data_IF_617267573756
#
_entry.id   IF_617267573756
#
_cell.length_a   1.000
_cell.length_b   1.000
_cell.length_c   1.000
_cell.angle_alpha   90.00
_cell.angle_beta   90.00
_cell.angle_gamma   90.00
#
_symmetry.space_group_name_H-M   'P 1'
#
loop_
_entity.id
_entity.type
_entity.pdbx_description
1 polymer ?
#
# COMPACT_ATOMS: atom_id res chain seq x y z
N UNK A 1 -31.88 -16.54 43.11
CA UNK A 1 -32.87 -15.35 42.27
C UNK A 1 -31.87 -14.41 42.30
N UNK A 2 -31.14 -13.88 41.73
CA UNK A 2 -30.38 -12.67 41.38
C UNK A 2 -30.44 -11.69 40.10
N UNK A 3 -31.11 -10.71 40.54
CA UNK A 3 -32.02 -9.42 40.01
C UNK A 3 -31.07 -9.23 38.86
N UNK A 4 -30.67 -9.37 37.34
CA UNK A 4 -29.80 -8.63 36.67
C UNK A 4 -30.51 -7.10 36.09
N UNK A 5 -29.84 -6.40 36.63
CA UNK A 5 -30.55 -4.85 36.12
C UNK A 5 -29.97 -4.55 34.79
N UNK A 6 -30.36 -4.32 33.72
CA UNK A 6 -30.43 -3.86 32.36
C UNK A 6 -29.46 -2.70 32.74
N UNK A 7 -28.10 -2.46 32.39
CA UNK A 7 -27.52 -1.86 31.62
C UNK A 7 -28.09 -0.97 30.02
N UNK A 8 -28.71 -0.27 30.55
CA UNK A 8 -29.42 0.49 29.23
C UNK A 8 -29.19 1.93 29.41
N UNK A 9 -28.26 2.43 30.05
CA UNK A 9 -27.96 3.71 30.29
C UNK A 9 -26.61 4.12 30.65
N UNK A 10 -25.39 2.57 30.22
CA UNK A 10 -24.08 3.33 29.52
C UNK A 10 -24.40 3.40 28.00
N UNK A 11 -24.74 4.64 27.67
CA UNK A 11 -24.42 5.19 26.29
C UNK A 11 -22.96 5.29 26.65
N UNK A 12 -22.25 5.35 24.89
CA UNK A 12 -20.90 5.40 25.13
C UNK A 12 -20.73 7.13 25.30
N UNK A 13 -20.44 7.49 26.47
CA UNK A 13 -19.94 8.69 26.76
C UNK A 13 -18.60 8.94 26.18
N UNK A 14 -18.81 10.21 25.23
CA UNK A 14 -17.35 10.56 24.62
C UNK A 14 -17.09 9.72 23.06
N UNK A 15 -18.05 10.10 21.95
CA UNK A 15 -17.21 10.11 20.83
C UNK A 15 -16.52 11.37 20.31
N UNK A 16 -15.65 11.89 19.94
CA UNK A 16 -14.74 12.70 19.78
C UNK A 16 -15.92 13.72 18.81
N UNK A 17 -15.90 15.20 19.32
CA UNK A 17 -16.24 15.80 18.43
C UNK A 17 -15.66 15.96 17.03
N UNK A 18 -16.65 16.65 16.22
CA UNK A 18 -16.29 16.57 14.46
C UNK A 18 -14.96 17.50 14.67
N UNK A 19 -14.56 18.88 15.19
CA UNK A 19 -13.25 19.45 15.32
C UNK A 19 -12.15 18.21 15.92
N UNK A 20 -12.52 17.36 16.97
CA UNK A 20 -11.42 16.11 17.70
C UNK A 20 -10.98 15.55 16.47
N UNK A 21 -12.11 15.00 15.19
CA UNK A 21 -11.82 14.24 14.49
C UNK A 21 -11.31 14.95 13.43
N UNK A 22 -11.20 16.28 12.84
CA UNK A 22 -10.73 16.94 12.02
C UNK A 22 -9.02 16.97 12.23
N UNK A 23 -8.84 17.53 13.41
CA UNK A 23 -7.49 18.16 14.44
C UNK A 23 -6.63 16.45 14.34
N UNK A 24 -7.52 15.17 14.53
CA UNK A 24 -6.63 14.07 14.66
C UNK A 24 -6.18 13.82 12.84
N UNK A 25 -6.93 13.74 11.49
CA UNK A 25 -7.38 14.02 10.55
C UNK A 25 -6.07 14.42 10.48
N UNK A 26 -5.99 15.76 10.45
CA UNK A 26 -4.41 16.93 10.10
C UNK A 26 -3.74 16.55 10.66
N UNK A 27 -3.44 16.25 11.66
CA UNK A 27 -2.38 15.51 12.33
C UNK A 27 -1.34 14.47 12.00
N UNK A 28 -2.65 13.19 11.41
CA UNK A 28 -2.37 11.73 11.45
C UNK A 28 -1.30 12.28 9.65
N UNK A 29 -2.19 13.16 9.08
CA UNK A 29 -1.92 13.94 7.68
C UNK A 29 -0.66 14.01 7.70
N UNK A 30 -0.01 15.53 8.63
CA UNK A 30 0.65 15.91 8.66
C UNK A 30 2.40 14.97 9.08
N UNK A 31 2.05 14.33 9.81
CA UNK A 31 3.09 13.37 10.73
C UNK A 31 3.30 12.09 9.13
N UNK A 32 1.96 11.52 9.00
CA UNK A 32 2.50 10.55 7.68
C UNK A 32 3.01 11.07 6.62
N UNK A 33 2.63 12.67 5.84
CA UNK A 33 3.72 13.09 4.86
C UNK A 33 4.98 13.14 5.49
N UNK A 34 5.06 13.74 6.63
CA UNK A 34 6.50 14.00 7.17
C UNK A 34 7.56 12.23 7.25
N UNK A 35 6.85 11.35 7.55
CA UNK A 35 7.59 10.20 7.63
C UNK A 35 7.91 9.75 6.16
N UNK A 36 6.88 9.98 4.68
CA UNK A 36 7.20 10.03 3.64
C UNK A 36 7.69 10.39 3.01
N UNK A 37 8.85 11.26 3.69
CA UNK A 37 9.99 12.13 2.72
C UNK A 37 11.13 11.32 2.53
N UNK A 38 11.59 10.59 3.33
CA UNK A 38 12.39 9.58 2.88
C UNK A 38 12.14 7.77 3.73
N UNK A 39 12.73 6.64 2.48
CA UNK A 39 12.02 5.65 2.71
C UNK A 39 12.41 4.63 4.10
N UNK A 40 13.40 5.23 5.05
CA UNK A 40 13.61 4.60 6.21
C UNK A 40 12.40 5.30 6.84
N UNK A 41 12.17 6.09 7.10
CA UNK A 41 10.74 7.33 7.87
C UNK A 41 9.56 6.57 7.25
N UNK A 42 9.59 5.93 6.11
CA UNK A 42 8.34 5.27 5.07
C UNK A 42 7.88 4.35 5.82
N UNK A 43 8.66 3.15 6.49
CA UNK A 43 8.60 2.41 7.02
C UNK A 43 7.87 2.31 8.46
N UNK A 44 7.81 3.25 8.88
CA UNK A 44 7.30 3.79 10.07
C UNK A 44 5.73 4.20 9.44
N UNK A 45 5.80 4.87 8.64
CA UNK A 45 4.27 4.96 8.36
C UNK A 45 3.61 3.77 7.65
N UNK A 46 3.94 2.91 6.51
CA UNK A 46 3.23 1.93 6.10
C UNK A 46 3.28 0.78 7.39
N UNK A 47 3.75 0.84 8.46
CA UNK A 47 3.74 0.24 9.44
C UNK A 47 2.38 0.49 10.27
N UNK A 48 2.44 1.75 10.54
CA UNK A 48 0.83 2.45 11.21
C UNK A 48 0.11 1.97 10.80
N UNK A 49 0.14 2.60 8.91
CA UNK A 49 -1.04 2.04 8.20
C UNK A 49 -1.45 0.38 8.15
N UNK A 50 -0.35 -0.07 8.34
CA UNK A 50 -0.95 -1.72 8.52
C UNK A 50 -1.65 -2.22 9.33
N UNK A 51 -1.43 -1.80 10.65
CA UNK A 51 -1.51 -1.95 11.91
C UNK A 51 -2.90 -1.18 12.07
N UNK A 52 -3.70 -0.24 11.58
CA UNK A 52 -4.59 0.45 11.24
C UNK A 52 -5.51 -0.40 10.45
N UNK A 53 -5.58 -0.53 9.02
CA UNK A 53 -5.90 -1.83 8.69
C UNK A 53 -6.63 -2.68 9.27
N UNK A 54 -5.14 -3.35 9.85
CA UNK A 54 -5.78 -4.65 10.57
C UNK A 54 -6.80 -4.60 11.80
N UNK A 55 -6.61 -3.08 12.59
CA UNK A 55 -7.75 -2.76 13.77
C UNK A 55 -8.72 -2.74 13.29
N UNK A 56 -8.77 -2.06 11.90
CA UNK A 56 -10.22 -1.59 11.45
C UNK A 56 -10.71 -2.88 10.73
N UNK A 57 -10.11 -4.01 10.06
CA UNK A 57 -10.49 -5.66 9.80
C UNK A 57 -11.31 -6.24 11.30
N UNK A 58 -10.19 -6.67 12.26
CA UNK A 58 -10.44 -6.68 13.63
C UNK A 58 -11.65 -6.29 14.14
N UNK A 59 -11.64 -4.99 14.30
CA UNK A 59 -13.32 -4.52 14.74
C UNK A 59 -14.05 -4.55 14.46
N UNK A 60 -14.51 -5.11 13.23
CA UNK A 60 -15.31 -5.82 12.44
C UNK A 60 -16.06 -7.31 12.86
N UNK A 61 -14.72 -7.86 12.74
CA UNK A 61 -15.10 -9.09 13.30
C UNK A 61 -15.81 -9.28 14.79
N UNK A 62 -15.57 -8.20 15.50
CA UNK A 62 -16.16 -8.16 16.83
C UNK A 62 -14.98 -8.39 17.97
N UNK A 63 -13.49 -8.33 17.62
CA UNK A 63 -12.58 -8.46 18.01
C UNK A 63 -12.25 -6.56 18.62
N UNK A 64 -12.60 -6.18 19.83
CA UNK A 64 -11.97 -4.99 20.81
C UNK A 64 -10.38 -4.99 21.31
N UNK A 65 -10.06 -3.88 20.14
CA UNK A 65 -8.53 -4.11 20.04
C UNK A 65 -8.54 -2.52 20.04
N UNK A 66 -7.52 -1.57 21.22
CA UNK A 66 -7.26 -0.39 21.04
C UNK A 66 -6.63 0.10 19.62
N UNK A 67 -7.12 1.66 18.81
CA UNK A 67 -7.00 1.45 17.73
C UNK A 67 -5.43 2.17 17.64
N UNK A 68 -4.59 1.49 16.85
CA UNK A 68 -3.29 2.00 16.64
C UNK A 68 -2.87 3.41 17.12
N UNK A 69 -1.88 3.87 17.60
CA UNK A 69 -0.97 5.38 17.83
C UNK A 69 0.21 5.32 16.94
N UNK A 70 0.62 6.08 16.55
CA UNK A 70 1.57 6.71 15.84
C UNK A 70 3.27 6.07 16.92
N UNK A 71 3.02 6.68 18.11
CA UNK A 71 4.36 6.69 19.52
C UNK A 71 3.75 5.68 20.12
N UNK A 72 2.83 5.88 20.70
CA UNK A 72 1.76 5.70 21.58
C UNK A 72 1.42 3.71 21.86
N UNK A 73 2.00 2.98 22.17
CA UNK A 73 1.08 2.21 22.20
C UNK A 73 0.56 1.64 23.64
N UNK A 74 -0.53 0.23 23.68
CA UNK A 74 -1.32 -0.05 24.30
C UNK A 74 -1.38 0.82 25.68
N UNK A 75 -2.38 1.06 26.58
CA UNK A 75 -2.47 1.46 27.64
C UNK A 75 -1.80 0.76 29.13
N UNK A 76 -2.27 -0.77 29.05
CA UNK A 76 -2.22 -1.92 29.20
C UNK A 76 -1.59 -2.99 28.77
N UNK A 77 -0.74 -3.80 29.55
CA UNK A 77 -0.19 -4.82 29.01
C UNK A 77 0.05 -5.84 30.12
N UNK A 78 -1.06 -6.72 30.04
CA UNK A 78 -1.17 -8.27 31.08
C UNK A 78 -1.65 -7.29 32.07
N UNK A 79 -2.13 -6.49 32.35
CA UNK A 79 -3.33 -6.15 33.31
C UNK A 79 -2.33 -5.28 34.10
N UNK A 80 -1.32 -4.72 33.40
CA UNK A 80 -0.11 -3.17 34.32
C UNK A 80 -0.30 -2.41 33.49
N UNK A 81 -0.13 -1.04 33.83
CA UNK A 81 -0.32 -0.04 33.71
C UNK A 81 1.37 0.11 33.20
N UNK A 82 1.45 0.63 31.54
CA UNK A 82 2.83 0.74 30.96
C UNK A 82 3.52 2.08 31.35
N UNK A 83 4.72 2.60 31.68
CA UNK A 83 5.21 3.88 31.48
C UNK A 83 4.90 4.68 30.42
N UNK A 84 4.75 6.19 30.34
CA UNK A 84 4.97 6.76 29.15
C UNK A 84 5.99 6.20 28.40
N UNK A 85 7.39 6.07 28.61
CA UNK A 85 8.23 5.55 27.19
C UNK A 85 8.33 4.54 27.45
N UNK A 86 7.79 3.30 27.90
CA UNK A 86 7.63 1.83 27.42
C UNK A 86 6.11 2.15 26.41
N UNK A 87 5.42 2.78 26.43
CA UNK A 87 4.52 3.00 25.24
C UNK A 87 5.08 3.64 23.71
N UNK A 88 5.49 5.19 24.34
CA UNK A 88 6.10 5.34 23.33
C UNK A 88 7.32 4.26 22.15
N UNK A 89 8.10 4.20 23.06
CA UNK A 89 8.84 2.23 22.34
C UNK A 89 7.77 1.35 21.57
N UNK A 90 7.30 1.24 22.57
CA UNK A 90 6.51 -0.10 22.05
C UNK A 90 5.99 -0.16 20.70
N UNK A 91 4.97 1.29 21.29
CA UNK A 91 4.04 1.74 19.53
C UNK A 91 4.81 2.20 18.68
N UNK A 92 6.21 2.70 18.47
CA UNK A 92 7.40 2.95 17.65
C UNK A 92 7.81 1.77 16.84
N UNK A 93 7.91 0.83 17.84
CA UNK A 93 8.48 -0.52 17.58
C UNK A 93 7.53 -1.60 16.70
N UNK A 94 6.53 -1.26 17.24
CA UNK A 94 5.09 -1.82 16.52
C UNK A 94 5.01 -1.72 15.14
N UNK A 95 5.06 -0.50 15.51
CA UNK A 95 5.13 0.45 13.83
C UNK A 95 6.15 -0.64 12.40
N UNK A 96 7.62 -0.07 13.62
CA UNK A 96 8.47 -0.43 12.41
C UNK A 96 8.17 -2.04 12.19
N UNK A 97 7.89 -3.08 13.06
CA UNK A 97 7.96 -4.50 12.64
C UNK A 97 6.84 -4.89 11.88
N UNK A 98 5.49 -3.76 11.72
CA UNK A 98 4.49 -3.83 11.09
C UNK A 98 5.00 -3.94 9.53
N UNK A 99 5.40 -2.49 9.47
CA UNK A 99 6.31 -1.84 8.17
C UNK A 99 7.40 -2.86 7.64
N UNK A 100 8.36 -3.52 7.98
CA UNK A 100 9.29 -4.20 8.04
C UNK A 100 8.50 -5.60 7.18
N UNK A 101 7.59 -6.25 7.76
CA UNK A 101 6.90 -7.15 7.74
C UNK A 101 5.88 -7.48 5.89
N UNK A 102 5.40 -5.92 6.52
CA UNK A 102 4.64 -5.52 4.93
C UNK A 102 5.59 -5.06 3.69
N UNK A 103 6.68 -4.61 4.04
CA UNK A 103 7.73 -4.13 2.66
C UNK A 103 8.38 -5.28 2.94
N UNK A 104 8.78 -6.44 3.38
CA UNK A 104 8.93 -8.15 3.01
C UNK A 104 7.94 -8.38 2.26
N UNK A 105 6.50 -8.85 2.08
CA UNK A 105 5.69 -9.01 2.05
C UNK A 105 5.89 -8.22 0.49
N UNK A 106 5.44 -7.18 0.17
CA UNK A 106 5.72 -6.26 -1.31
C UNK A 106 6.86 -6.77 -1.92
N UNK A 107 8.36 -6.41 -1.45
CA UNK A 107 9.19 -6.92 -2.09
C UNK A 107 9.13 -8.39 -2.84
N UNK A 108 8.82 -9.38 -1.82
CA UNK A 108 8.77 -10.84 -2.14
C UNK A 108 7.75 -11.15 -3.34
N UNK A 109 6.45 -9.93 -3.39
CA UNK A 109 5.56 -10.16 -4.58
C UNK A 109 5.63 -9.24 -5.78
N UNK A 110 6.62 -8.47 -5.88
CA UNK A 110 6.48 -6.99 -6.43
C UNK A 110 7.86 -7.09 -7.61
N UNK A 111 9.02 -7.88 -6.56
CA UNK A 111 10.77 -7.72 -6.88
C UNK A 111 10.42 -8.80 -8.29
N UNK A 112 9.79 -9.76 -8.27
CA UNK A 112 10.32 -10.51 -9.71
C UNK A 112 9.74 -10.08 -11.02
N UNK A 113 8.83 -9.19 -11.07
CA UNK A 113 8.71 -8.56 -12.51
C UNK A 113 9.25 -6.76 -12.20
N UNK A 114 9.06 -6.53 -11.51
CA UNK A 114 10.22 -5.24 -11.40
C UNK A 114 12.17 -5.90 -11.84
N UNK A 115 12.66 -6.48 -11.40
CA UNK A 115 13.69 -7.50 -11.92
C UNK A 115 13.72 -7.38 -13.92
N UNK A 116 12.33 -8.31 -14.06
CA UNK A 116 12.30 -8.30 -15.12
C UNK A 116 12.16 -7.17 -15.86
N UNK A 117 11.34 -6.17 -15.54
CA UNK A 117 11.53 -5.11 -15.76
C UNK A 117 12.40 -3.67 -16.32
N UNK A 118 13.55 -4.43 -15.46
CA UNK A 118 14.77 -3.66 -15.10
C UNK A 118 15.75 -4.14 -15.93
N UNK A 119 15.44 -5.60 -16.20
CA UNK A 119 16.70 -6.22 -17.41
C UNK A 119 16.22 -5.78 -19.27
N UNK A 120 14.43 -5.86 -19.33
CA UNK A 120 14.21 -5.63 -20.17
C UNK A 120 14.67 -3.98 -20.55
N UNK A 121 13.84 -3.00 -19.64
CA UNK A 121 15.39 -1.96 -20.09
C UNK A 121 16.64 -1.86 -20.31
N UNK A 122 17.12 -2.69 -19.57
CA UNK A 122 18.80 -2.21 -19.67
C UNK A 122 18.86 -3.31 -20.99
N UNK A 123 18.04 -4.16 -21.69
CA UNK A 123 18.76 -4.84 -22.79
C UNK A 123 17.88 -4.05 -23.94
N UNK A 124 16.94 -3.20 -23.74
CA UNK A 124 16.35 -1.97 -24.93
C UNK A 124 18.15 -1.22 -25.07
N UNK A 125 18.67 -0.61 -23.85
CA UNK A 125 19.60 -0.05 -24.00
C UNK A 125 20.31 -0.41 -24.81
N UNK A 126 21.45 -1.52 -24.01
CA UNK A 126 21.88 -2.10 -24.98
C UNK A 126 21.90 -2.64 -26.05
N UNK A 127 21.20 -2.62 -26.94
CA UNK A 127 20.69 -2.87 -27.94
C UNK A 127 20.44 -1.57 -28.94
N UNK A 128 20.12 -0.35 -28.47
CA UNK A 128 19.87 0.78 -29.05
C UNK A 128 21.43 1.29 -28.91
N UNK A 129 22.53 1.19 -28.23
CA UNK A 129 23.60 1.87 -28.22
C UNK A 129 25.06 0.77 -29.03
N UNK A 130 24.61 -0.23 -28.66
CA UNK A 130 25.60 -1.67 -29.33
C UNK A 130 25.41 -1.95 -30.58
N UNK A 131 24.41 -1.53 -30.82
CA UNK A 131 23.26 -2.28 -32.56
C UNK A 131 23.57 -3.59 -32.50
N UNK A 132 23.02 -4.45 -31.24
CA UNK A 132 23.34 -6.00 -31.02
C UNK A 132 21.57 -6.29 -31.68
N UNK A 133 21.57 -5.90 -32.60
CA UNK A 133 20.22 -6.35 -33.52
C UNK A 133 19.61 -7.50 -33.08
N UNK A 134 20.85 -9.03 -33.30
CA UNK A 134 20.78 -10.39 -32.77
C UNK A 134 19.32 -10.27 -31.80
N UNK A 135 19.74 -9.44 -30.71
CA UNK A 135 18.96 -9.69 -29.37
C UNK A 135 18.01 -8.82 -29.72
N UNK A 136 17.98 -7.98 -30.66
CA UNK A 136 16.42 -7.23 -30.24
C UNK A 136 15.16 -7.57 -29.65
N UNK A 137 14.99 -9.03 -30.08
CA UNK A 137 13.49 -9.16 -29.29
C UNK A 137 13.71 -9.51 -27.74
N UNK A 138 15.21 -10.02 -26.80
CA UNK A 138 14.96 -10.27 -25.25
C UNK A 138 14.73 -8.85 -24.68
N UNK A 139 15.01 -8.13 -24.84
CA UNK A 139 14.46 -6.65 -24.02
C UNK A 139 12.67 -6.81 -24.08
N UNK A 140 11.36 -6.60 -25.82
CA UNK A 140 10.46 -6.88 -25.40
C UNK A 140 10.22 -8.08 -24.92
N UNK A 141 10.42 -9.12 -24.92
CA UNK A 141 9.98 -10.24 -24.43
C UNK A 141 10.02 -10.34 -22.66
N UNK A 142 11.60 -10.00 -22.03
CA UNK A 142 11.55 -9.83 -20.76
C UNK A 142 10.15 -9.41 -20.23
N UNK A 143 10.26 -7.67 -21.12
CA UNK A 143 8.94 -7.15 -20.44
C UNK A 143 7.67 -7.51 -20.50
N UNK A 144 7.18 -7.94 -21.63
CA UNK A 144 6.07 -8.41 -21.82
C UNK A 144 5.61 -9.89 -20.51
N UNK A 145 6.51 -10.65 -20.25
CA UNK A 145 6.89 -11.31 -19.68
C UNK A 145 6.37 -10.97 -17.92
N UNK A 146 7.07 -10.14 -17.84
CA UNK A 146 7.75 -9.02 -16.08
C UNK A 146 5.56 -8.52 -16.08
N UNK A 147 5.42 -8.29 -17.26
CA UNK A 147 4.04 -7.23 -17.65
C UNK A 147 2.64 -8.59 -17.19
N UNK A 148 3.30 -9.62 -18.10
CA UNK A 148 2.37 -10.85 -17.85
C UNK A 148 2.14 -11.37 -15.87
N UNK A 149 2.86 -10.84 -15.36
CA UNK A 149 3.14 -11.74 -14.11
C UNK A 149 3.01 -10.69 -13.30
N UNK A 150 3.00 -9.17 -13.29
CA UNK A 150 2.48 -7.99 -13.02
C UNK A 150 0.70 -8.07 -12.75
N UNK A 151 0.44 -8.52 -13.98
CA UNK A 151 -1.03 -7.99 -14.22
C UNK A 151 -1.62 -9.47 -13.66
N UNK A 152 -0.96 -10.68 -12.97
CA UNK A 152 -1.32 -11.61 -12.11
C UNK A 152 -1.54 -11.48 -10.77
N UNK A 153 -0.64 -10.48 -10.44
CA UNK A 153 -0.25 -9.95 -9.21
C UNK A 153 -1.02 -8.92 -8.55
N UNK A 154 -0.40 -7.83 -8.87
CA UNK A 154 -1.34 -6.58 -8.41
C UNK A 154 -3.03 -6.58 -7.85
N UNK A 155 -3.52 -7.30 -9.24
CA UNK A 155 -4.98 -7.09 -8.66
C UNK A 155 -5.19 -7.75 -7.12
N UNK A 156 -4.28 -8.54 -6.89
CA UNK A 156 -4.67 -9.21 -5.65
C UNK A 156 -3.90 -9.22 -4.40
N UNK A 157 -2.89 -7.47 -4.65
CA UNK A 157 -2.06 -7.12 -3.68
C UNK A 157 -2.79 -7.01 -2.33
N UNK A 158 -3.70 -5.71 -3.13
CA UNK A 158 -4.40 -4.75 -2.09
C UNK A 158 -4.98 -5.72 -0.58
N UNK A 159 -5.43 -7.01 -1.22
CA UNK A 159 -6.37 -7.77 -0.35
C UNK A 159 -5.36 -8.92 0.43
N UNK A 160 -4.40 -9.27 -0.21
CA UNK A 160 -3.30 -9.62 0.38
C UNK A 160 -2.44 -8.75 1.86
N UNK A 161 -2.22 -7.56 1.45
CA UNK A 161 -1.97 -6.36 2.33
C UNK A 161 -2.80 -6.79 3.68
N UNK A 162 -4.05 -6.27 2.72
CA UNK A 162 -5.08 -6.29 4.38
C UNK A 162 -5.28 -7.78 5.00
N UNK A 163 -5.03 -9.11 4.55
CA UNK A 163 -4.89 -10.15 5.09
C UNK A 163 -4.13 -10.16 6.17
N UNK A 164 -2.82 -10.28 5.96
CA UNK A 164 -1.31 -9.52 6.33
C UNK A 164 -1.13 -9.13 7.41
N UNK A 165 -2.20 -8.32 6.94
CA UNK A 165 -2.13 -7.16 8.44
C UNK A 165 -3.01 -7.25 9.41
N UNK A 166 -4.12 -8.22 9.20
CA UNK A 166 -5.19 -8.80 9.62
C UNK A 166 -4.64 -10.03 10.69
N UNK A 167 -3.60 -10.71 9.89
CA UNK A 167 -3.04 -11.88 10.99
C UNK A 167 -1.89 -12.05 11.33
N UNK A 168 -1.48 -11.05 11.05
CA UNK A 168 -0.09 -9.99 11.91
C UNK A 168 1.29 -11.21 11.89
N UNK A 169 1.45 -12.05 10.47
CA UNK A 169 2.38 -12.94 9.68
C UNK A 169 2.43 -12.55 8.40
N UNK A 170 4.12 -12.71 7.90
CA UNK A 170 4.35 -12.53 7.06
C UNK A 170 3.52 -13.57 5.88
N UNK A 171 3.50 -15.09 6.32
CA UNK A 171 3.65 -16.40 5.56
C UNK A 171 1.73 -16.37 5.25
N UNK A 172 0.97 -15.35 6.11
CA UNK A 172 -0.54 -15.05 5.41
C UNK A 172 -0.42 -14.27 4.14
N UNK A 173 0.10 -13.56 3.36
CA UNK A 173 0.72 -13.17 2.16
C UNK A 173 1.23 -13.67 1.04
N UNK A 174 1.40 -14.91 1.61
CA UNK A 174 1.63 -16.08 0.74
C UNK A 174 0.52 -17.47 0.77
N UNK A 175 -0.92 -17.26 1.98
CA UNK A 175 -1.94 -18.30 1.57
C UNK A 175 -2.60 -18.06 0.17
N UNK A 176 -2.14 -18.63 -0.67
CA UNK A 176 -2.64 -18.43 -2.22
C UNK A 176 -4.06 -18.92 -2.47
N UNK A 177 -4.72 -19.76 -1.73
CA UNK A 177 -5.79 -20.78 -1.47
C UNK A 177 -6.63 -19.94 -0.94
N UNK A 178 -7.11 -18.75 0.35
CA UNK A 178 -7.18 -18.16 1.06
C UNK A 178 -7.65 -16.75 0.23
N UNK A 179 -6.70 -16.03 -0.57
CA UNK A 179 -6.36 -15.16 -1.01
C UNK A 179 -7.51 -15.15 -2.41
N UNK A 180 -7.19 -16.46 -3.11
CA UNK A 180 -8.28 -16.41 -3.99
C UNK A 180 -9.57 -16.91 -3.57
N UNK A 181 -10.00 -17.14 -2.37
CA UNK A 181 -11.36 -17.30 -2.04
C UNK A 181 -12.16 -16.12 -1.63
N UNK A 182 -10.81 -15.13 -1.09
CA UNK A 182 -11.08 -13.59 -0.81
C UNK A 182 -11.61 -12.46 -1.93
N UNK A 183 -10.66 -12.84 -3.11
CA UNK A 183 -10.73 -12.36 -4.60
C UNK A 183 -12.09 -12.60 -4.67
N UNK A 184 -12.69 -14.04 -4.96
CA UNK A 184 -13.72 -14.35 -5.57
C UNK A 184 -14.81 -13.72 -4.96
N UNK A 185 -14.79 -13.55 -3.71
CA UNK A 185 -15.94 -12.80 -2.31
C UNK A 185 -15.66 -11.26 -2.58
N UNK A 186 -14.74 -10.48 -3.36
CA UNK A 186 -14.84 -9.59 -3.23
C UNK A 186 -15.82 -8.81 -4.43
N UNK A 187 -15.16 -9.09 -5.43
CA UNK A 187 -16.09 -9.32 -6.80
C UNK A 187 -15.80 -7.82 -7.59
N UNK A 188 -16.50 -7.15 -8.22
CA UNK A 188 -16.37 -6.08 -8.84
C UNK A 188 -15.48 -5.01 -8.31
N UNK A 189 -15.32 -4.89 -6.44
CA UNK A 189 -14.36 -4.30 -5.79
C UNK A 189 -12.76 -4.41 -6.20
N UNK A 190 -12.26 -5.71 -6.69
CA UNK A 190 -10.66 -5.65 -6.91
C UNK A 190 -10.39 -4.81 -8.41
N UNK A 191 -11.27 -4.73 -9.39
CA UNK A 191 -10.94 -3.78 -10.54
C UNK A 191 -11.17 -2.53 -10.30
N UNK A 192 -11.88 -1.82 -9.38
CA UNK A 192 -12.20 -0.90 -8.53
C UNK A 192 -11.55 -0.40 -8.13
N UNK A 193 -10.45 -1.43 -7.02
CA UNK A 193 -9.10 -0.98 -5.94
C UNK A 193 -8.46 -0.66 -7.00
N UNK A 194 -8.29 -1.52 -7.89
CA UNK A 194 -7.47 -1.25 -9.47
C UNK A 194 -7.29 -0.06 -9.74
N UNK A 195 -8.41 0.63 -10.43
CA UNK A 195 -8.70 2.00 -10.99
C UNK A 195 -8.07 3.17 -9.99
N UNK A 196 -8.58 2.89 -8.72
CA UNK A 196 -8.35 3.42 -7.82
C UNK A 196 -6.88 3.90 -7.86
N UNK A 197 -6.04 2.74 -7.80
CA UNK A 197 -4.24 2.37 -7.83
C UNK A 197 -4.04 3.01 -8.63
N UNK A 198 -4.39 2.47 -9.97
CA UNK A 198 -3.79 3.78 -11.08
C UNK A 198 -4.05 4.80 -10.94
N UNK A 199 -5.26 5.56 -10.97
CA UNK A 199 -5.73 6.89 -10.20
C UNK A 199 -4.02 7.77 -9.39
N UNK A 200 -4.10 6.73 -8.53
CA UNK A 200 -3.52 7.32 -7.40
C UNK A 200 -2.03 7.31 -7.56
N UNK A 201 -1.45 6.24 -8.57
CA UNK A 201 -0.20 6.01 -9.44
C UNK A 201 0.14 7.08 -9.75
N UNK A 202 -0.70 7.67 -10.94
CA UNK A 202 -0.69 9.02 -11.74
C UNK A 202 -0.08 10.04 -11.66
N UNK A 203 -0.03 10.64 -10.30
CA UNK A 203 1.25 12.16 -9.78
C UNK A 203 2.17 11.62 -10.04
N UNK A 204 2.19 10.51 -9.43
CA UNK A 204 4.15 9.62 -9.44
C UNK A 204 4.83 9.74 -10.90
N UNK A 205 4.02 9.15 -11.99
CA UNK A 205 4.52 9.17 -13.51
C UNK A 205 4.77 10.37 -13.90
N UNK A 206 3.77 11.35 -13.49
CA UNK A 206 3.74 13.08 -14.12
C UNK A 206 5.18 14.08 -13.59
N UNK A 207 5.19 13.17 -12.29
CA UNK A 207 6.09 13.94 -11.68
C UNK A 207 7.63 13.71 -11.75
N UNK A 208 7.64 12.37 -13.23
CA UNK A 208 8.83 12.09 -13.95
C UNK A 208 8.87 13.09 -14.92
N UNK A 209 7.76 13.13 -15.46
CA UNK A 209 7.66 13.41 -17.02
C UNK A 209 8.11 15.02 -16.58
N UNK A 210 7.50 16.08 -15.41
CA UNK A 210 7.56 17.34 -14.81
C UNK A 210 9.20 17.48 -15.23
N UNK A 211 9.98 16.29 -14.94
CA UNK A 211 11.67 16.82 -14.53
C UNK A 211 12.37 16.91 -15.87
N UNK A 212 11.92 16.64 -16.84
CA UNK A 212 12.01 16.16 -18.08
C UNK A 212 11.33 17.83 -19.43
N UNK A 213 10.24 18.38 -18.68
CA UNK A 213 8.93 18.91 -19.59
C UNK A 213 8.89 20.43 -18.55
N UNK A 214 10.17 20.54 -17.59
CA UNK A 214 9.12 21.66 -16.49
C UNK A 214 9.30 23.19 -17.50
N UNK A 215 10.69 23.40 -18.02
CA UNK A 215 11.35 24.45 -18.49
C UNK A 215 9.96 24.71 -19.51
N UNK A 216 9.84 23.94 -20.29
CA UNK A 216 8.76 23.78 -21.31
C UNK A 216 7.36 24.33 -21.13
N UNK A 217 7.16 24.02 -20.03
CA UNK A 217 5.34 24.69 -19.24
C UNK A 217 6.19 25.81 -18.20
N UNK A 218 6.81 26.30 -17.74
CA UNK A 218 7.40 27.51 -17.14
C UNK A 218 8.62 27.25 -17.29
N UNK A 219 8.90 28.43 -18.53
CA UNK A 219 10.02 28.57 -18.84
C UNK A 219 10.89 29.79 -18.41
N UNK A 220 10.75 30.40 -16.98
CA UNK A 220 10.59 31.23 -15.97
C UNK A 220 12.04 30.01 -14.79
N UNK A 221 11.54 28.91 -14.34
CA UNK A 221 12.46 28.33 -14.37
C UNK A 221 13.67 28.16 -14.76
N UNK A 222 14.39 28.73 -15.64
CA UNK A 222 15.66 28.20 -16.20
C UNK A 222 16.26 29.87 -15.58
N UNK A 223 15.15 30.75 -15.53
CA UNK A 223 16.27 32.16 -15.23
C UNK A 223 15.94 31.91 -13.56
N UNK A 224 15.73 31.20 -12.25
CA UNK A 224 15.89 30.84 -11.39
C UNK A 224 17.19 30.64 -10.90
N UNK A 225 17.83 31.35 -9.42
CA UNK A 225 19.14 30.95 -8.63
C UNK A 225 18.93 29.37 -8.08
N UNK A 226 19.92 28.82 -8.00
CA UNK A 226 19.82 27.39 -8.00
C UNK A 226 19.11 27.38 -6.29
N UNK A 227 19.07 28.01 -5.29
CA UNK A 227 18.74 28.11 -4.13
C UNK A 227 17.40 27.73 -4.03
N UNK A 228 16.28 28.96 -5.20
CA UNK A 228 15.24 28.61 -5.79
C UNK A 228 15.05 27.01 -5.82
N UNK A 229 15.79 26.55 -6.82
CA UNK A 229 14.85 25.72 -7.88
C UNK A 229 15.35 24.70 -6.71
N UNK A 230 16.21 24.63 -5.72
CA UNK A 230 16.34 23.87 -4.60
C UNK A 230 14.78 23.87 -3.52
N UNK A 231 14.54 25.01 -3.64
CA UNK A 231 13.02 25.06 -2.82
C UNK A 231 11.75 24.01 -3.64
N UNK A 232 11.89 25.01 -4.70
CA UNK A 232 10.99 24.43 -5.35
C UNK A 232 10.91 22.81 -5.65
N UNK A 233 12.04 21.82 -5.95
CA UNK A 233 12.20 20.79 -5.92
C UNK A 233 11.90 20.19 -4.25
N UNK A 234 12.26 20.57 -3.47
CA UNK A 234 11.70 20.36 -2.10
C UNK A 234 10.30 20.19 -1.90
N UNK A 235 9.43 21.10 -1.89
CA UNK A 235 7.49 21.79 -2.26
C UNK A 235 7.18 20.46 -3.25
N UNK A 236 7.97 20.34 -4.27
CA UNK A 236 7.50 18.89 -4.69
C UNK A 236 7.55 17.78 -3.77
N UNK A 237 8.67 17.32 -3.45
CA UNK A 237 9.31 16.29 -2.76
C UNK A 237 7.72 16.05 -1.56
N UNK A 238 7.36 16.89 -0.80
CA UNK A 238 6.79 17.58 0.10
C UNK A 238 5.56 16.95 -0.27
N UNK A 239 4.74 17.65 -1.70
CA UNK A 239 3.95 17.60 -2.21
C UNK A 239 3.73 16.02 -2.15
N UNK A 240 4.40 15.34 -3.29
CA UNK A 240 4.43 14.05 -3.84
C UNK A 240 4.35 12.92 -2.21
N UNK A 241 5.39 12.94 -1.44
CA UNK A 241 5.59 12.55 0.01
C UNK A 241 3.45 12.47 0.24
N UNK A 242 2.99 13.39 0.86
CA UNK A 242 1.73 14.15 1.01
C UNK A 242 0.32 13.21 0.20
N UNK A 243 0.85 12.88 -0.99
CA UNK A 243 -0.01 12.38 -2.05
C UNK A 243 0.39 11.21 -1.93
N UNK A 244 1.75 10.62 -1.76
CA UNK A 244 1.91 8.86 -1.22
C UNK A 244 1.01 8.63 0.07
N UNK A 245 1.11 9.38 0.56
CA UNK A 245 0.52 9.05 2.19
C UNK A 245 -0.88 8.85 2.03
N UNK A 246 -1.74 10.40 1.58
CA UNK A 246 -2.74 9.79 1.25
C UNK A 246 -3.45 9.09 0.03
N UNK A 247 -2.75 8.75 -0.63
CA UNK A 247 -3.20 7.44 -1.56
C UNK A 247 -2.93 6.01 -0.82
N UNK A 248 -1.66 5.66 -0.12
CA UNK A 248 -1.61 4.66 0.76
C UNK A 248 -2.79 4.39 1.44
N UNK A 249 -3.24 5.70 2.26
CA UNK A 249 -3.58 5.46 3.31
C UNK A 249 -5.44 5.00 2.89
N UNK A 250 -6.08 6.22 1.59
CA UNK A 250 -7.43 5.76 1.41
C UNK A 250 -6.85 4.65 0.61
N UNK A 251 -6.11 3.59 0.22
CA UNK A 251 -6.10 2.09 -0.30
C UNK A 251 -6.22 1.25 0.48
N UNK A 252 -5.59 1.59 1.52
CA UNK A 252 -5.42 0.36 3.11
C UNK A 252 -6.78 0.49 3.39
N UNK A 253 -7.76 1.45 3.72
CA UNK A 253 -8.90 1.96 4.58
C UNK A 253 -9.85 1.16 3.32
N UNK A 254 -9.59 1.32 2.21
CA UNK A 254 -10.58 0.62 1.64
C UNK A 254 -10.52 -0.68 1.53
N UNK A 255 -9.08 -1.28 0.81
CA UNK A 255 -8.59 -2.77 1.24
C UNK A 255 -8.84 -3.42 2.17
N UNK A 256 -8.58 -2.78 3.78
CA UNK A 256 -9.39 -3.49 4.91
C UNK A 256 -10.74 -3.32 4.91
N UNK A 257 -11.86 -2.51 4.52
CA UNK A 257 -13.05 -2.77 4.06
C UNK A 257 -13.33 -3.56 3.31
N UNK A 258 -13.16 -3.87 2.30
CA UNK A 258 -13.20 -4.83 0.91
C UNK A 258 -12.87 -6.30 2.29
N UNK A 259 -11.74 -6.30 2.52
CA UNK A 259 -11.56 -7.98 3.23
C UNK A 259 -12.68 -7.88 4.74
N UNK A 260 -12.32 -7.14 5.33
CA UNK A 260 -13.37 -7.14 6.45
C UNK A 260 -15.04 -7.48 5.80
N UNK A 261 -15.63 -7.35 4.55
CA UNK A 261 -16.39 -7.87 4.21
C UNK A 261 -16.57 -9.24 3.91
N UNK A 262 -15.29 -9.29 2.97
CA UNK A 262 -15.31 -10.99 1.66
C UNK A 262 -14.69 -11.71 2.82
N UNK A 263 -13.37 -11.67 3.76
CA UNK A 263 -12.76 -12.67 4.35
C UNK A 263 -14.16 -13.78 5.30
N UNK A 264 -15.12 -13.07 6.13
CA UNK A 264 -16.15 -13.91 6.67
C UNK A 264 -16.92 -14.47 5.88
N UNK A 265 -16.87 -13.85 4.86
CA UNK A 265 -18.05 -14.72 3.91
C UNK A 265 -17.21 -15.60 3.40
N UNK A 266 -15.89 -15.51 2.97
CA UNK A 266 -15.28 -16.72 2.58
C UNK A 266 -15.09 -17.79 3.41
N UNK A 267 -14.87 -17.61 4.77
CA UNK A 267 -14.77 -18.10 5.69
C UNK A 267 -15.82 -19.40 6.11
N UNK A 268 -17.29 -18.36 5.98
CA UNK A 268 -18.44 -19.73 5.97
C UNK A 268 -18.59 -20.63 4.78
N UNK A 269 -17.93 -19.92 3.65
CA UNK A 269 -18.12 -21.40 2.89
C UNK A 269 -17.43 -21.95 2.36
N UNK A 270 -16.25 -21.65 3.31
CA UNK A 270 -14.86 -22.68 3.53
C UNK A 270 -14.12 -23.19 4.73
N UNK A 271 -14.85 -23.20 5.46
CA UNK A 271 -14.35 -23.46 7.12
C UNK A 271 -13.04 -24.25 7.39
N UNK A 272 -12.92 -25.21 7.14
CA UNK A 272 -11.40 -25.92 7.01
C UNK A 272 -10.60 -25.15 6.03
N UNK A 273 -10.93 -23.89 5.44
CA UNK A 273 -9.69 -23.28 4.87
C UNK A 273 -9.54 -22.12 5.55
N UNK A 274 -10.67 -21.46 6.46
CA UNK A 274 -9.83 -20.69 7.47
C UNK A 274 -9.78 -20.59 9.16
N UNK A 275 -10.01 -21.98 9.02
CA UNK A 275 -9.44 -22.54 10.14
C UNK A 275 -8.33 -21.55 10.93
N UNK A 276 -8.62 -21.07 12.13
CA UNK A 276 -7.29 -20.49 13.20
C UNK A 276 -7.25 -18.82 12.54
N UNK A 277 -8.00 -18.30 11.42
CA UNK A 277 -7.76 -17.32 11.13
C UNK A 277 -8.93 -16.41 11.98
N UNK A 278 -8.88 -15.00 12.31
CA UNK A 278 -9.38 -13.69 12.85
C UNK A 278 -10.64 -13.70 12.04
N UNK A 279 -10.94 -14.16 10.66
CA UNK A 279 -12.30 -13.81 10.24
C UNK A 279 -12.64 -15.20 10.27
N UNK A 280 -12.58 -16.21 10.56
CA UNK A 280 -13.41 -17.33 10.84
C UNK A 280 -14.58 -17.61 11.83
N UNK A 281 -13.74 -16.58 13.04
CA UNK A 281 -14.82 -16.15 14.31
C UNK A 281 -16.09 -15.22 14.10
N UNK A 282 -15.67 -14.45 12.77
CA UNK A 282 -16.76 -13.44 12.22
C UNK A 282 -17.73 -14.36 11.15
N UNK A 283 -17.61 -15.81 10.82
CA UNK A 283 -17.90 -16.49 9.30
C UNK A 283 -18.92 -16.29 9.73
N UNK A 284 -19.74 -15.90 8.30
CA UNK A 284 -21.25 -15.47 8.28
C UNK A 284 -21.99 -16.27 6.86
N UNK A 285 -23.40 -16.70 6.86
CA UNK A 285 -23.76 -17.09 5.69
C UNK A 285 -23.35 -16.35 4.28
N UNK A 286 -22.48 -17.05 3.19
CA UNK A 286 -22.59 -17.04 1.66
C UNK A 286 -23.65 -17.28 0.64
N UNK A 287 -23.07 -16.37 -0.27
CA UNK A 287 -23.45 -17.54 -1.63
C UNK A 287 -22.30 -17.36 -2.29
N UNK A 288 -22.04 -18.55 -2.85
CA UNK A 288 -21.05 -19.25 -3.68
C UNK A 288 -20.74 -18.54 -5.19
N UNK A 289 -19.91 -17.58 -4.59
CA UNK A 289 -19.37 -16.84 -6.28
C UNK A 289 -19.34 -17.64 -7.44
N UNK A 290 -19.91 -16.63 -8.58
CA UNK A 290 -19.58 -17.03 -9.68
C UNK A 290 -18.43 -17.21 -10.30
N UNK A 291 -18.20 -18.28 -10.82
CA UNK A 291 -16.61 -18.30 -11.09
C UNK A 291 -16.40 -17.59 -12.81
N UNK A 292 -17.29 -17.86 -13.45
CA UNK A 292 -16.85 -16.52 -14.59
C UNK A 292 -17.30 -15.04 -14.57
N UNK A 293 -18.18 -14.86 -13.51
CA UNK A 293 -17.91 -13.70 -12.59
C UNK A 293 -16.90 -13.23 -12.52
N UNK A 294 -16.13 -14.09 -11.58
CA UNK A 294 -15.24 -14.13 -11.01
C UNK A 294 -13.59 -13.78 -11.60
N UNK A 295 -13.62 -14.71 -12.55
CA UNK A 295 -12.45 -14.63 -13.82
C UNK A 295 -12.83 -12.94 -14.39
N UNK A 296 -13.82 -12.65 -15.25
CA UNK A 296 -14.55 -11.14 -15.83
C UNK A 296 -13.53 -10.29 -15.03
N UNK A 297 -14.38 -10.17 -13.81
CA UNK A 297 -14.07 -9.04 -12.39
C UNK A 297 -12.00 -9.01 -12.30
N UNK A 298 -11.86 -10.31 -12.26
CA UNK A 298 -10.06 -10.32 -12.42
C UNK A 298 -9.50 -9.85 -13.78
N UNK A 299 -10.07 -10.69 -15.07
CA UNK A 299 -9.47 -10.16 -15.87
C UNK A 299 -9.30 -8.62 -16.42
N UNK A 300 -10.55 -7.86 -16.54
CA UNK A 300 -10.65 -6.33 -15.71
C UNK A 300 -9.55 -5.88 -14.87
N UNK A 301 -9.58 -6.02 -13.59
CA UNK A 301 -8.60 -5.78 -13.14
C UNK A 301 -7.05 -6.23 -13.56
N UNK A 302 -6.89 -7.36 -14.15
CA UNK A 302 -5.45 -7.35 -14.97
C UNK A 302 -5.48 -6.14 -16.05
N UNK A 303 -6.23 -6.25 -16.86
CA UNK A 303 -6.72 -4.90 -18.17
C UNK A 303 -6.05 -3.77 -17.58
N UNK A 304 -6.66 -2.86 -15.98
CA UNK A 304 -6.89 -1.62 -15.71
C UNK A 304 -4.93 -1.96 -15.19
N UNK A 305 -4.19 -2.78 -14.48
CA UNK A 305 -3.27 -2.96 -14.26
C UNK A 305 -2.15 -3.25 -15.16
N UNK A 306 -2.23 -3.16 -16.78
CA UNK A 306 -1.76 -2.79 -17.48
C UNK A 306 -1.34 -1.63 -17.77
N UNK A 307 -2.09 -0.71 -18.03
CA UNK A 307 -2.01 1.07 -18.10
C UNK A 307 -1.37 1.20 -16.78
N UNK A 308 -0.64 0.89 -15.88
CA UNK A 308 0.40 1.52 -14.77
C UNK A 308 1.55 0.74 -15.25
N UNK A 309 1.99 -0.40 -16.02
CA UNK A 309 3.03 -0.84 -16.14
C UNK A 309 2.89 -0.21 -17.64
N UNK A 310 2.71 0.44 -18.32
CA UNK A 310 2.88 1.36 -19.34
C UNK A 310 3.24 2.53 -18.80
N UNK A 311 2.92 3.03 -17.96
CA UNK A 311 2.52 4.51 -17.16
C UNK A 311 4.08 4.17 -16.49
N UNK A 312 5.18 3.07 -16.22
CA UNK A 312 6.07 3.02 -15.25
C UNK A 312 7.34 2.91 -16.36
N UNK A 313 7.04 2.48 -17.42
CA UNK A 313 7.75 2.49 -19.27
C UNK A 313 8.06 3.83 -19.56
N UNK A 314 7.11 4.18 -19.66
CA UNK A 314 7.08 5.56 -20.11
C UNK A 314 7.83 6.55 -19.14
N UNK A 315 7.37 6.38 -18.10
CA UNK A 315 8.24 7.25 -16.76
C UNK A 315 9.71 7.19 -17.08
N UNK A 316 10.38 5.90 -17.85
CA UNK A 316 11.70 5.61 -17.34
C UNK A 316 12.52 6.11 -18.65
N UNK A 317 11.53 6.75 -20.03
CA UNK A 317 12.21 7.61 -20.89
C UNK A 317 12.41 8.96 -20.81
N UNK A 318 11.42 9.49 -19.66
CA UNK A 318 11.19 10.75 -19.23
C UNK A 318 12.34 11.26 -17.71
N UNK A 319 13.34 10.18 -17.71
CA UNK A 319 14.07 10.67 -16.12
C UNK A 319 15.31 9.88 -16.86
N UNK A 320 16.65 11.05 -17.64
CA UNK A 320 17.82 11.01 -18.20
C UNK A 320 18.17 10.33 -16.95
N UNK A 321 17.89 10.70 -15.38
CA UNK A 321 19.06 10.66 -14.18
C UNK A 321 18.97 9.57 -13.19
N UNK A 322 17.78 8.39 -14.07
CA UNK A 322 17.52 7.04 -13.21
C UNK A 322 18.98 6.51 -12.36
N UNK A 323 19.18 6.28 -13.93
CA UNK A 323 20.62 5.32 -13.51
C UNK A 323 21.75 5.75 -12.44
N UNK A 324 21.77 7.47 -12.11
CA UNK A 324 22.53 7.59 -10.83
C UNK A 324 21.97 7.03 -9.65
N UNK A 325 21.02 6.14 -9.51
CA UNK A 325 20.14 5.64 -8.34
C UNK A 325 20.78 4.49 -8.09
N UNK A 326 21.16 4.00 -9.12
CA UNK A 326 21.34 2.47 -9.67
C UNK A 326 23.02 2.22 -8.68
N UNK A 327 23.77 3.61 -9.21
CA UNK A 327 25.14 3.30 -8.98
C UNK A 327 25.50 4.37 -7.59
N UNK A 328 24.45 4.87 -7.40
CA UNK A 328 24.83 5.81 -6.12
C UNK A 328 23.56 6.31 -5.55
N UNK A 329 22.68 5.01 -4.94
CA UNK A 329 21.43 5.32 -3.86
C UNK A 329 21.58 5.84 -2.88
N UNK A 330 22.51 6.17 -2.12
CA UNK A 330 22.65 6.97 -1.00
C UNK A 330 22.97 8.98 -1.30
N UNK A 331 23.58 9.13 -2.82
CA UNK A 331 23.51 10.47 -3.21
C UNK A 331 22.35 10.78 -3.86
N UNK A 332 21.60 10.40 -4.58
CA UNK A 332 20.98 11.62 -5.63
C UNK A 332 19.66 10.70 -5.84
N UNK A 333 19.16 10.05 -3.90
CA UNK A 333 17.31 10.05 -4.25
C UNK A 333 17.63 11.38 -3.78
N UNK A 334 16.33 12.24 -4.36
CA UNK A 334 15.83 13.90 -4.12
C UNK A 334 16.11 14.34 -2.56
N UNK A 335 17.23 13.47 -1.79
CA UNK A 335 16.96 14.07 -0.39
C UNK A 335 17.07 15.57 0.31
N UNK A 336 15.93 15.67 0.99
CA UNK A 336 16.26 17.36 1.86
C UNK A 336 17.26 16.77 2.48
N UNK A 337 18.07 17.46 1.59
CA UNK A 337 19.59 16.82 2.61
C UNK A 337 20.80 17.24 1.50
#
# INVERSE_FOLDING_TARGET
MTARFPDILAGPLGAPGRLARIGRFLLNGGLGTLLCTGPVSAVIALGWLTRRSAHHARSRFGLAEEAPGWLLGPREVHGRETSRIARALGGLGANIRAGMITLAALFAWTLPFTLLWMGAWWAGWENSFNKGYEQAFVGPSIFLFGTLIAALILPALPLMLAYLATEDRLSAGFELRRIGALVAQSGWRVPALMALTSLCAFPFAAARGLITTATDWAPWLEDLPPERIAEVRAQIALALAAWAFLSLWLLRHLGARIYARAAPRAAGLRPGLWDGTQAAEAAGPARAPSRFFTAIWYLIAMGISLALSFLILSGQFLDHAWWRWVFHPALTLPWSG
#
